data_IF_213713162454
#
_entry.id   IF_213713162454
#
_cell.length_a   1.000
_cell.length_b   1.000
_cell.length_c   1.000
_cell.angle_alpha   90.00
_cell.angle_beta   90.00
_cell.angle_gamma   90.00
#
_symmetry.space_group_name_H-M   'P 1'
#
loop_
_entity.id
_entity.type
_entity.pdbx_description
1 polymer ?
#
# COMPACT_ATOMS: atom_id res chain seq x y z
N UNK A 1 -22.79 13.91 18.26
CA UNK A 1 -21.01 14.28 18.69
C UNK A 1 -20.80 12.74 19.14
N UNK A 2 -20.60 11.45 18.27
CA UNK A 2 -20.12 10.78 18.06
C UNK A 2 -18.81 10.32 18.47
N UNK A 3 -17.61 10.18 19.24
CA UNK A 3 -16.65 10.25 19.48
C UNK A 3 -16.14 9.32 18.32
N UNK A 4 -15.05 9.89 17.20
CA UNK A 4 -14.04 9.46 16.24
C UNK A 4 -13.35 7.93 17.62
N UNK A 5 -13.79 6.86 17.13
CA UNK A 5 -13.32 6.01 17.66
C UNK A 5 -11.41 6.26 17.46
N UNK A 6 -10.97 6.58 18.81
CA UNK A 6 -9.26 6.98 18.40
C UNK A 6 -8.86 5.59 17.50
N UNK A 7 -8.44 5.87 16.13
CA UNK A 7 -7.38 5.05 15.60
C UNK A 7 -6.42 4.53 16.78
N UNK A 8 -6.65 3.45 17.11
CA UNK A 8 -5.61 2.79 18.04
C UNK A 8 -4.18 2.28 17.10
N UNK A 9 -3.31 3.09 17.74
CA UNK A 9 -1.60 2.73 16.62
C UNK A 9 -1.30 2.06 17.54
N UNK A 10 -0.43 1.12 17.06
CA UNK A 10 0.55 0.00 17.59
C UNK A 10 1.60 0.48 17.40
N UNK A 11 2.88 0.65 17.96
CA UNK A 11 3.78 0.45 17.73
C UNK A 11 5.05 -0.71 17.41
N UNK A 12 4.93 -1.45 16.08
CA UNK A 12 6.12 -2.13 15.47
C UNK A 12 7.49 -1.84 15.55
N UNK A 13 8.39 -1.85 15.71
CA UNK A 13 10.13 -1.52 15.61
C UNK A 13 9.93 -0.01 15.46
N UNK A 14 9.47 0.87 15.86
CA UNK A 14 9.26 2.33 15.74
C UNK A 14 8.57 2.40 14.00
N UNK A 15 7.78 1.57 14.00
CA UNK A 15 6.63 2.03 12.73
C UNK A 15 5.18 2.24 13.15
N UNK A 16 4.36 3.09 13.46
CA UNK A 16 3.44 2.98 13.82
C UNK A 16 2.41 2.69 12.99
N UNK A 17 1.05 1.48 13.36
CA UNK A 17 0.51 0.86 12.47
C UNK A 17 -0.52 1.01 12.85
N UNK A 18 -2.01 1.47 12.41
CA UNK A 18 -3.30 1.33 12.77
C UNK A 18 -3.80 -0.43 12.79
N UNK A 19 -4.24 -0.39 14.08
CA UNK A 19 -5.01 -1.32 14.35
C UNK A 19 -7.21 -1.42 13.70
N UNK A 20 -6.35 -1.99 12.47
CA UNK A 20 -8.10 -1.65 12.03
C UNK A 20 -8.33 -2.36 10.84
N UNK A 21 -9.53 -2.96 10.95
CA UNK A 21 -10.27 -3.88 9.81
C UNK A 21 -9.94 -3.41 8.99
N UNK A 22 -10.38 -4.44 7.18
CA UNK A 22 -10.34 -3.94 5.97
C UNK A 22 -11.53 -3.25 5.79
N UNK A 23 -12.81 -3.47 6.92
CA UNK A 23 -13.81 -2.60 6.76
C UNK A 23 -13.65 -1.62 7.44
N UNK A 24 -12.79 -1.61 8.81
CA UNK A 24 -12.79 0.20 9.00
C UNK A 24 -11.89 0.93 8.47
N UNK A 25 -10.91 0.10 7.61
CA UNK A 25 -9.75 1.41 6.41
C UNK A 25 -10.94 1.94 5.59
N UNK A 26 -11.76 0.59 5.04
CA UNK A 26 -12.90 1.91 4.10
C UNK A 26 -13.54 2.33 4.74
N UNK A 27 -14.45 2.35 5.41
CA UNK A 27 -15.46 3.15 6.07
C UNK A 27 -14.61 4.61 6.26
N UNK A 28 -12.97 4.79 6.71
CA UNK A 28 -12.49 5.77 6.93
C UNK A 28 -12.10 6.40 5.67
N UNK A 29 -11.86 5.76 4.65
CA UNK A 29 -11.57 6.37 3.47
C UNK A 29 -12.77 6.86 2.61
N UNK A 30 -13.85 5.87 2.64
CA UNK A 30 -14.87 6.52 2.04
C UNK A 30 -15.41 7.46 2.78
N UNK A 31 -15.61 7.91 4.14
CA UNK A 31 -15.74 9.03 5.05
C UNK A 31 -15.01 10.16 4.52
N UNK A 32 -13.61 10.06 4.22
CA UNK A 32 -13.02 11.14 4.22
C UNK A 32 -12.77 11.75 2.83
N UNK A 33 -13.20 11.22 1.66
CA UNK A 33 -14.25 11.47 0.29
C UNK A 33 -15.30 11.59 0.21
N UNK A 34 -15.96 11.44 1.02
CA UNK A 34 -17.44 12.38 1.07
C UNK A 34 -17.47 13.58 1.64
N UNK A 35 -16.36 14.02 2.76
CA UNK A 35 -16.46 14.82 3.12
C UNK A 35 -15.12 16.03 2.85
N UNK A 36 -15.05 15.51 1.46
CA UNK A 36 -13.86 16.76 0.79
C UNK A 36 -12.19 16.53 1.40
N UNK A 37 -11.96 15.86 2.42
CA UNK A 37 -11.22 15.54 2.93
C UNK A 37 -9.70 14.78 2.47
N UNK A 38 -8.30 15.22 2.60
CA UNK A 38 -7.12 14.10 2.13
C UNK A 38 -7.05 13.18 3.07
N UNK A 39 -6.41 11.93 2.58
CA UNK A 39 -5.92 11.15 3.39
C UNK A 39 -5.09 9.99 2.23
N UNK A 40 -3.99 9.94 3.00
CA UNK A 40 -3.26 9.15 2.49
C UNK A 40 -2.75 7.67 3.12
N UNK A 41 -2.38 6.69 2.27
CA UNK A 41 -1.97 5.42 2.89
C UNK A 41 -1.40 4.93 2.73
N UNK A 42 -0.69 3.76 3.01
CA UNK A 42 0.55 3.04 3.32
C UNK A 42 0.77 1.30 3.35
N UNK A 43 0.92 0.75 3.61
CA UNK A 43 1.05 -0.66 3.93
C UNK A 43 2.13 -0.94 4.07
N UNK A 44 2.82 -1.86 5.12
CA UNK A 44 3.92 -2.15 5.81
C UNK A 44 4.08 -4.00 5.77
N UNK A 45 5.06 -4.20 5.37
CA UNK A 45 5.56 -5.46 5.62
C UNK A 45 7.08 -6.13 6.42
N UNK A 46 7.55 -7.28 6.21
CA UNK A 46 8.72 -7.18 7.42
C UNK A 46 9.74 -6.62 6.44
N UNK A 47 9.79 -6.23 4.85
CA UNK A 47 11.28 -6.20 3.88
C UNK A 47 10.87 -4.81 4.25
N UNK A 48 9.75 -3.94 4.03
CA UNK A 48 9.94 -2.56 4.38
C UNK A 48 10.13 -2.00 5.77
N UNK A 49 9.67 -2.64 6.65
CA UNK A 49 9.96 -2.18 8.37
C UNK A 49 11.90 -2.39 8.46
N UNK A 50 12.35 -3.48 7.64
CA UNK A 50 13.72 -3.17 7.40
C UNK A 50 14.70 -2.25 6.88
N UNK A 51 13.61 -2.01 5.50
CA UNK A 51 14.29 -1.31 4.77
C UNK A 51 14.29 0.40 5.47
N UNK A 52 12.95 0.59 6.39
CA UNK A 52 12.93 2.04 6.64
C UNK A 52 13.65 1.93 7.98
N UNK A 53 14.60 1.35 8.52
CA UNK A 53 15.86 0.98 9.74
C UNK A 53 16.79 1.58 8.64
N UNK A 54 16.79 1.67 8.05
CA UNK A 54 18.01 1.55 6.92
C UNK A 54 18.08 3.03 5.64
N UNK A 55 17.22 3.91 5.69
CA UNK A 55 16.54 4.69 4.55
C UNK A 55 15.56 5.38 5.69
N UNK A 56 16.17 6.78 5.85
CA UNK A 56 15.22 7.77 6.75
C UNK A 56 14.44 8.67 6.02
N UNK A 57 14.54 8.94 4.92
CA UNK A 57 13.34 9.25 4.01
C UNK A 57 12.48 8.69 3.76
N UNK A 58 12.78 6.94 3.33
CA UNK A 58 12.04 6.50 3.31
C UNK A 58 10.83 5.88 4.59
N UNK A 59 11.16 6.34 5.96
CA UNK A 59 10.80 6.36 7.47
C UNK A 59 10.10 7.42 7.42
N UNK A 60 10.32 8.56 6.98
CA UNK A 60 9.48 9.53 7.08
C UNK A 60 8.33 9.85 6.11
N UNK A 61 8.79 9.54 5.07
CA UNK A 61 7.68 9.08 3.94
C UNK A 61 6.12 8.04 4.24
N UNK A 62 7.08 7.37 4.91
CA UNK A 62 6.12 5.79 5.84
C UNK A 62 4.80 6.28 6.80
N UNK A 63 5.97 6.76 8.22
CA UNK A 63 5.41 7.73 9.09
C UNK A 63 3.91 8.48 9.00
N UNK A 64 4.42 9.51 7.81
CA UNK A 64 3.99 10.78 7.56
C UNK A 64 2.30 10.21 6.97
N UNK A 65 1.62 9.40 6.69
CA UNK A 65 0.62 8.65 5.98
C UNK A 65 -0.17 8.91 7.05
N UNK A 66 -1.28 9.01 6.42
CA UNK A 66 -2.38 9.43 7.40
C UNK A 66 -2.89 7.53 7.94
N UNK A 67 -3.01 6.85 6.90
CA UNK A 67 -3.38 5.25 7.39
C UNK A 67 -2.28 4.32 6.84
N UNK A 68 -1.92 3.85 8.11
CA UNK A 68 -0.48 2.61 7.75
C UNK A 68 -0.84 1.22 8.52
N UNK A 69 -1.57 0.44 7.34
CA UNK A 69 -2.02 -0.88 7.62
C UNK A 69 -0.85 -1.93 7.21
N UNK A 70 -0.79 -3.56 8.10
CA UNK A 70 -0.26 -4.44 8.04
C UNK A 70 -0.49 -5.57 6.93
N UNK A 71 0.14 -5.44 5.48
CA UNK A 71 0.30 -6.27 4.76
C UNK A 71 0.58 -7.22 4.50
N UNK A 72 1.88 -7.85 5.46
CA UNK A 72 2.37 -8.62 5.64
C UNK A 72 2.06 -9.83 6.97
N UNK A 73 1.93 -11.01 6.75
CA UNK A 73 1.52 -11.80 8.01
C UNK A 73 2.72 -11.77 8.83
N UNK A 74 3.79 -11.70 8.28
CA UNK A 74 5.21 -11.33 9.40
C UNK A 74 5.05 -10.62 11.03
N UNK A 75 4.51 -9.52 10.03
CA UNK A 75 4.48 -7.88 10.56
C UNK A 75 3.48 -8.76 11.79
N UNK A 76 1.84 -9.12 11.74
CA UNK A 76 0.84 -9.62 12.47
C UNK A 76 1.27 -10.86 13.38
N UNK A 77 2.24 -11.75 13.03
CA UNK A 77 2.64 -12.20 14.03
C UNK A 77 3.93 -11.56 15.19
N UNK A 78 4.74 -10.63 14.31
CA UNK A 78 5.37 -9.95 15.53
C UNK A 78 5.07 -9.09 16.32
N UNK A 79 3.82 -8.51 15.97
CA UNK A 79 2.84 -7.96 16.93
C UNK A 79 2.25 -8.42 18.16
N UNK A 80 1.90 -9.76 17.77
CA UNK A 80 1.72 -10.64 18.67
C UNK A 80 2.49 -10.87 19.58
N UNK A 81 4.00 -11.42 19.20
CA UNK A 81 5.32 -11.40 20.21
C UNK A 81 5.60 -10.23 20.97
N UNK A 82 5.25 -9.05 19.90
CA UNK A 82 5.24 -7.57 21.08
C UNK A 82 4.45 -7.37 21.89
N UNK A 83 3.48 -8.08 22.26
CA UNK A 83 2.33 -8.15 23.02
C UNK A 83 1.73 -6.59 22.79
N UNK A 84 1.65 -6.04 21.09
CA UNK A 84 1.21 -5.40 20.60
C UNK A 84 -0.12 -6.21 19.47
N UNK A 85 -0.81 -6.70 19.66
CA UNK A 85 -1.45 -7.71 18.67
C UNK A 85 -2.53 -6.86 18.02
N UNK A 86 -2.04 -6.77 16.51
CA UNK A 86 -3.24 -6.04 15.29
C UNK A 86 -4.01 -7.14 15.38
N UNK A 87 -5.32 -6.40 14.68
CA UNK A 87 -6.38 -7.61 14.68
C UNK A 87 -6.76 -7.99 13.58
N UNK A 88 -6.16 -7.43 12.47
CA UNK A 88 -6.49 -8.04 10.43
C UNK A 88 -4.87 -7.41 9.92
N UNK A 89 -4.94 -8.47 9.11
CA UNK A 89 -3.75 -8.07 8.30
C UNK A 89 -4.87 -7.76 7.00
N UNK A 90 -4.42 -6.53 6.82
CA UNK A 90 -5.09 -5.53 5.56
C UNK A 90 -4.24 -5.55 4.24
N UNK A 91 -4.34 -6.65 3.81
CA UNK A 91 -3.63 -6.65 2.26
C UNK A 91 -4.02 -5.32 1.38
N UNK A 92 -2.31 -4.92 0.65
CA UNK A 92 -2.71 -3.75 -0.45
C UNK A 92 -3.72 -4.02 -1.53
N UNK A 93 -3.42 -5.18 -2.21
CA UNK A 93 -4.06 -5.23 -3.21
C UNK A 93 -5.87 -5.80 -3.03
N UNK A 94 -6.19 -6.43 -2.35
CA UNK A 94 -7.61 -6.47 -1.42
C UNK A 94 -8.21 -5.15 -0.60
N UNK A 95 -7.27 -3.99 -0.37
CA UNK A 95 -8.09 -2.66 -0.39
C UNK A 95 -7.96 -2.29 -1.76
N UNK A 96 -6.88 -2.22 -2.34
CA UNK A 96 -7.59 -1.70 -3.92
C UNK A 96 -8.43 -1.99 -5.08
N UNK A 97 -8.34 -3.52 -4.71
CA UNK A 97 -9.93 -4.48 -5.48
C UNK A 97 -11.25 -3.95 -4.52
N UNK A 98 -11.41 -3.45 -3.61
CA UNK A 98 -12.42 -2.98 -2.60
C UNK A 98 -12.66 -1.45 -2.92
N UNK A 99 -11.83 -0.88 -2.91
CA UNK A 99 -11.83 0.60 -3.59
C UNK A 99 -12.34 0.52 -5.26
N UNK A 100 -11.65 0.32 -5.87
CA UNK A 100 -12.15 0.09 -6.84
C UNK A 100 -13.45 -0.22 -7.09
N UNK A 101 -14.25 -1.17 -6.24
CA UNK A 101 -15.86 -1.34 -6.40
C UNK A 101 -16.31 -0.31 -5.67
N UNK A 102 -16.38 0.34 -4.70
CA UNK A 102 -16.67 1.38 -3.92
C UNK A 102 -16.54 2.50 -4.93
N UNK A 103 -15.73 2.66 -6.00
CA UNK A 103 -15.56 3.90 -6.90
C UNK A 103 -16.77 3.29 -7.33
N UNK A 104 -16.60 2.44 -8.17
CA UNK A 104 -18.13 2.11 -9.28
C UNK A 104 -18.99 2.48 -8.58
N UNK A 105 -19.34 2.26 -7.78
CA UNK A 105 -20.62 2.23 -6.61
C UNK A 105 -20.81 3.89 -5.79
N UNK A 106 -20.09 4.35 -5.88
CA UNK A 106 -20.14 5.60 -5.68
C UNK A 106 -19.87 7.15 -6.78
N UNK A 107 -19.95 6.80 -7.79
CA UNK A 107 -19.27 6.80 -8.82
C UNK A 107 -18.07 7.70 -8.77
N UNK A 108 -17.24 7.64 -8.31
CA UNK A 108 -15.88 8.48 -7.78
C UNK A 108 -14.67 7.85 -8.91
N UNK A 109 -13.72 8.62 -9.15
CA UNK A 109 -12.86 8.84 -10.72
C UNK A 109 -11.64 8.60 -10.08
N UNK A 110 -10.60 7.61 -10.54
CA UNK A 110 -9.82 6.65 -10.42
C UNK A 110 -8.55 7.30 -11.06
N UNK A 111 -7.35 7.73 -10.46
CA UNK A 111 -5.91 8.02 -11.80
C UNK A 111 -5.16 6.79 -11.32
N UNK A 112 -4.54 6.16 -12.30
CA UNK A 112 -3.78 4.74 -12.06
C UNK A 112 -2.58 4.97 -13.15
N UNK A 113 -1.56 5.15 -11.63
CA UNK A 113 -0.37 5.57 -12.39
C UNK A 113 0.72 4.42 -11.59
N UNK A 114 1.51 4.26 -12.76
CA UNK A 114 2.47 3.64 -12.50
C UNK A 114 2.69 1.95 -13.54
N UNK A 115 3.35 1.13 -13.06
CA UNK A 115 3.75 -0.20 -14.14
C UNK A 115 4.22 0.02 -15.23
N UNK A 116 4.47 -0.92 -16.33
CA UNK A 116 4.48 -0.79 -17.64
C UNK A 116 3.33 -0.31 -18.81
N UNK A 117 3.18 0.12 -19.90
CA UNK A 117 2.41 0.41 -20.22
C UNK A 117 1.29 -1.19 -21.06
N UNK A 118 2.18 -1.96 -21.28
CA UNK A 118 1.22 -3.24 -21.36
C UNK A 118 0.62 -3.74 -19.73
N UNK A 119 1.09 -3.44 -19.15
CA UNK A 119 0.67 -4.34 -17.56
C UNK A 119 -0.71 -2.89 -16.96
N UNK A 120 -0.25 -1.61 -17.39
CA UNK A 120 -1.19 -0.62 -16.87
C UNK A 120 -2.69 -0.92 -17.80
N UNK A 121 -2.43 -0.80 -18.98
CA UNK A 121 -3.34 -1.30 -19.97
C UNK A 121 -4.41 -2.32 -19.91
N UNK A 122 -3.57 -3.46 -19.32
CA UNK A 122 -4.35 -4.62 -18.83
C UNK A 122 -5.03 -4.41 -17.51
N UNK A 123 -4.83 -3.73 -16.36
CA UNK A 123 -5.38 -3.36 -15.09
C UNK A 123 -6.51 -2.38 -16.00
N UNK A 124 -6.22 -1.27 -16.79
CA UNK A 124 -7.61 -0.93 -16.78
C UNK A 124 -8.56 -0.96 -18.06
N UNK A 125 -8.29 -2.23 -18.63
CA UNK A 125 -9.01 -2.64 -19.00
C UNK A 125 -9.99 -4.06 -18.05
N UNK A 126 -9.23 -4.52 -17.41
CA UNK A 126 -9.99 -5.43 -15.91
C UNK A 126 -10.91 -4.73 -15.87
N UNK A 127 -10.43 -3.69 -14.92
CA UNK A 127 -11.68 -2.81 -14.37
C UNK A 127 -12.48 -1.91 -14.93
N UNK A 128 -12.12 -1.73 -16.69
CA UNK A 128 -13.39 -1.34 -17.04
C UNK A 128 -14.31 -2.24 -17.87
N UNK A 129 -13.61 -3.68 -17.93
CA UNK A 129 -14.41 -4.68 -18.34
C UNK A 129 -15.60 -5.11 -17.24
N UNK A 130 -14.68 -5.54 -16.05
CA UNK A 130 -15.77 -5.70 -14.54
C UNK A 130 -16.71 -4.57 -14.35
N UNK A 131 -16.16 -3.15 -14.25
CA UNK A 131 -17.54 -2.70 -13.36
C UNK A 131 -17.53 -1.18 -14.72
N UNK A 132 -17.05 -0.24 -15.45
CA UNK A 132 -17.04 0.84 -16.21
C UNK A 132 -16.10 1.22 -16.41
N UNK A 133 -15.76 1.91 -17.38
CA UNK A 133 -14.77 2.64 -18.58
C UNK A 133 -14.87 4.54 -17.76
N UNK A 134 -16.05 4.51 -17.13
CA UNK A 134 -16.18 5.99 -16.37
C UNK A 134 -15.36 6.31 -15.07
N UNK A 135 -15.03 4.78 -14.34
CA UNK A 135 -14.42 5.06 -13.02
C UNK A 135 -12.72 5.57 -13.26
N UNK A 136 -12.61 5.55 -14.12
CA UNK A 136 -10.93 5.63 -14.76
C UNK A 136 -10.88 7.67 -15.04
N UNK A 137 -10.50 8.43 -14.48
CA UNK A 137 -9.73 10.05 -14.45
C UNK A 137 -8.98 10.06 -15.61
N UNK A 138 -8.25 9.07 -15.14
CA UNK A 138 -6.39 9.11 -16.12
C UNK A 138 -5.48 7.95 -15.83
N UNK A 139 -4.53 7.76 -16.77
CA UNK A 139 -3.49 6.78 -16.27
C UNK A 139 -2.27 7.57 -16.93
N UNK A 140 -1.22 7.04 -16.22
CA UNK A 140 0.35 7.27 -16.45
C UNK A 140 1.48 6.08 -16.41
N UNK A 141 2.07 5.58 -16.94
CA UNK A 141 2.95 4.64 -16.70
C UNK A 141 4.19 4.97 -15.44
N UNK A 142 4.66 4.16 -14.92
CA UNK A 142 5.59 4.42 -14.19
C UNK A 142 7.17 4.87 -14.41
N UNK A 143 7.46 5.22 -15.65
CA UNK A 143 8.74 5.24 -16.16
C UNK A 143 8.85 6.59 -16.23
N UNK A 144 9.51 7.58 -15.56
CA UNK A 144 10.00 8.86 -15.56
C UNK A 144 11.18 9.40 -14.66
N UNK A 145 11.64 10.24 -15.41
CA UNK A 145 13.09 10.96 -14.35
C UNK A 145 12.37 11.80 -13.99
N UNK A 146 13.47 11.80 -12.30
CA UNK A 146 13.28 12.73 -11.36
C UNK A 146 12.40 14.41 -11.55
N UNK A 147 13.08 15.10 -12.75
CA UNK A 147 12.33 16.51 -13.19
C UNK A 147 10.59 16.21 -13.58
N UNK A 148 10.63 15.29 -13.82
CA UNK A 148 9.20 15.23 -13.90
C UNK A 148 8.27 15.05 -12.79
N UNK A 149 8.49 14.47 -12.25
CA UNK A 149 7.68 14.28 -11.02
C UNK A 149 6.65 15.34 -10.56
N UNK A 150 6.87 16.53 -10.41
CA UNK A 150 5.81 18.24 -10.05
C UNK A 150 4.87 17.69 -11.33
N UNK A 151 4.85 17.81 -12.39
CA UNK A 151 4.15 17.81 -13.55
C UNK A 151 3.77 16.43 -13.44
N UNK A 152 4.00 15.08 -13.64
CA UNK A 152 3.03 14.59 -13.22
C UNK A 152 2.12 14.30 -12.07
N UNK A 153 2.83 14.92 -10.90
CA UNK A 153 1.77 15.01 -9.71
C UNK A 153 0.53 16.29 -10.29
N UNK A 154 1.04 17.65 -10.73
CA UNK A 154 -0.13 18.09 -11.64
C UNK A 154 -0.72 17.21 -12.22
N UNK A 155 -0.27 16.86 -13.53
CA UNK A 155 -1.15 16.22 -14.35
C UNK A 155 -2.20 15.17 -13.52
N UNK A 156 -1.93 14.62 -12.26
CA UNK A 156 -3.10 13.82 -11.39
C UNK A 156 -3.72 14.67 -10.72
N UNK A 157 -3.29 15.80 -10.21
CA UNK A 157 -4.18 16.47 -9.35
C UNK A 157 -5.46 16.98 -10.53
N UNK A 158 -5.19 17.31 -11.83
CA UNK A 158 -5.99 17.87 -12.52
C UNK A 158 -6.81 17.07 -13.47
N UNK A 159 -6.56 16.01 -13.11
CA UNK A 159 -7.06 14.69 -13.65
C UNK A 159 -8.55 14.93 -13.13
N UNK A 160 -9.11 15.63 -11.99
CA UNK A 160 -10.60 15.27 -10.92
C UNK A 160 -10.47 13.60 -10.36
N UNK A 161 -9.50 13.01 -10.35
CA UNK A 161 -9.84 11.81 -9.86
C UNK A 161 -10.15 12.19 -8.13
N UNK A 162 -10.58 11.07 -7.29
CA UNK A 162 -10.90 11.23 -5.93
C UNK A 162 -10.17 10.11 -5.36
N UNK A 163 -9.48 9.44 -6.27
CA UNK A 163 -8.80 8.72 -5.61
C UNK A 163 -7.30 8.15 -6.74
N UNK A 164 -6.07 8.21 -6.31
CA UNK A 164 -4.87 8.04 -6.57
C UNK A 164 -4.10 5.96 -6.20
N UNK A 165 -4.03 5.40 -7.54
CA UNK A 165 -2.79 3.91 -6.76
C UNK A 165 -2.27 4.58 -7.55
N UNK A 166 -0.83 4.21 -6.90
CA UNK A 166 1.15 4.46 -7.19
C UNK A 166 1.69 3.11 -7.41
N UNK A 167 1.79 2.71 -9.04
CA UNK A 167 2.23 1.16 -8.80
C UNK A 167 3.62 1.17 -9.14
N UNK A 168 4.64 1.99 -8.33
CA UNK A 168 6.11 1.92 -8.79
C UNK A 168 6.91 1.34 -7.50
N UNK A 169 7.80 1.17 -7.51
CA UNK A 169 8.79 0.26 -6.65
C UNK A 169 8.58 1.06 -5.47
N UNK A 170 8.91 0.40 -4.28
CA UNK A 170 9.96 1.42 -2.84
C UNK A 170 11.03 1.90 -3.31
N UNK A 171 11.91 2.53 -2.81
CA UNK A 171 11.13 3.57 -2.13
C UNK A 171 10.35 4.73 -2.75
N UNK A 172 10.35 4.67 -4.17
CA UNK A 172 9.96 5.69 -5.46
C UNK A 172 8.68 5.88 -4.99
N UNK A 173 7.50 5.31 -4.61
CA UNK A 173 6.19 5.24 -4.51
C UNK A 173 5.84 6.07 -3.26
N UNK A 174 6.61 5.79 -2.36
CA UNK A 174 6.24 6.59 -0.98
C UNK A 174 7.04 8.02 -0.88
N UNK A 175 8.23 8.26 -1.60
CA UNK A 175 8.49 9.25 -1.49
C UNK A 175 7.97 10.20 -2.78
N UNK A 176 7.39 9.85 -3.46
CA UNK A 176 6.81 10.92 -4.61
C UNK A 176 5.30 11.22 -4.33
N UNK A 177 4.66 10.05 -3.07
CA UNK A 177 3.34 10.68 -2.96
C UNK A 177 3.68 11.47 -1.36
N UNK A 178 4.70 11.41 -0.71
CA UNK A 178 4.85 12.65 0.17
C UNK A 178 5.87 13.83 -0.17
N UNK A 179 7.11 13.61 -1.15
CA UNK A 179 7.40 15.02 -1.90
C UNK A 179 6.44 15.83 -2.35
N UNK A 180 5.48 15.04 -3.21
CA UNK A 180 3.85 15.95 -4.17
C UNK A 180 2.88 15.82 -3.38
N UNK A 181 2.71 16.01 -2.35
CA UNK A 181 1.43 16.25 -1.38
C UNK A 181 0.82 17.24 -1.95
N UNK A 182 1.56 18.35 -1.43
CA UNK A 182 1.28 19.65 -1.74
C UNK A 182 0.39 20.14 -3.10
N UNK A 183 1.01 19.16 -3.79
CA UNK A 183 0.20 19.20 -5.67
C UNK A 183 -0.93 18.25 -5.54
N UNK A 184 -1.16 17.77 -4.57
CA UNK A 184 -1.93 15.86 -4.63
C UNK A 184 -3.22 16.31 -3.55
N UNK A 185 -3.27 17.73 -3.47
CA UNK A 185 -4.63 17.95 -2.53
C UNK A 185 -5.59 18.17 -3.22
N UNK A 186 -6.35 18.09 -4.30
CA UNK A 186 -7.15 17.93 -4.72
C UNK A 186 -7.96 16.41 -4.79
N UNK A 187 -6.70 15.21 -4.72
CA UNK A 187 -7.16 14.13 -4.22
C UNK A 187 -7.44 13.54 -3.33
N UNK A 188 -8.83 13.14 -2.85
CA UNK A 188 -8.77 12.79 -1.35
C UNK A 188 -8.54 11.21 -0.93
N UNK A 189 -7.93 10.84 -1.79
CA UNK A 189 -7.42 9.57 -1.44
C UNK A 189 -5.91 8.94 -1.97
N UNK A 190 -4.90 8.50 -1.56
CA UNK A 190 -3.68 8.42 -1.87
C UNK A 190 -3.31 7.17 -1.74
N UNK A 191 -2.44 5.85 -2.57
CA UNK A 191 -2.28 4.95 -1.91
C UNK A 191 -1.17 4.40 -2.86
N UNK A 192 0.18 3.54 -2.05
CA UNK A 192 1.14 3.37 -2.58
C UNK A 192 0.75 1.24 -2.95
N UNK A 193 0.27 0.72 -4.37
CA UNK A 193 -0.23 -0.91 -4.75
C UNK A 193 1.32 -1.29 -4.64
N UNK A 194 2.54 -0.72 -5.33
CA UNK A 194 3.21 -1.81 -6.15
C UNK A 194 2.86 -2.31 -7.07
N UNK A 195 3.31 -4.06 -6.74
CA UNK A 195 3.39 -5.05 -7.65
C UNK A 195 1.75 -5.53 -7.75
N UNK A 196 0.60 -4.88 -7.16
CA UNK A 196 -0.60 -5.39 -7.32
C UNK A 196 -0.96 -5.30 -8.97
N UNK A 197 -0.89 -4.24 -9.52
CA UNK A 197 -0.88 -3.90 -11.21
C UNK A 197 -0.51 -5.39 -11.80
N UNK A 198 0.78 -5.63 -11.56
CA UNK A 198 1.15 -6.92 -12.28
C UNK A 198 0.42 -8.40 -11.82
N UNK A 199 -0.37 -8.22 -10.86
CA UNK A 199 -1.12 -9.34 -10.40
C UNK A 199 -2.56 -9.02 -10.67
N UNK A 200 -3.05 -7.86 -10.86
CA UNK A 200 -4.41 -7.33 -11.92
C UNK A 200 -4.23 -7.63 -12.73
N UNK A 201 -2.84 -7.15 -13.54
CA UNK A 201 -3.10 -7.80 -15.14
C UNK A 201 -2.84 -9.20 -15.64
N UNK A 202 -2.50 -10.07 -14.39
CA UNK A 202 -2.50 -11.65 -14.79
C UNK A 202 -0.89 -11.87 -15.10
N UNK A 203 0.17 -11.03 -14.51
CA UNK A 203 1.46 -11.59 -14.95
C UNK A 203 1.85 -11.81 -14.09
N UNK A 204 1.32 -11.97 -12.27
CA UNK A 204 1.73 -12.57 -11.29
C UNK A 204 0.61 -13.31 -11.16
N UNK A 205 0.72 -14.52 -10.48
CA UNK A 205 -0.54 -15.33 -9.77
C UNK A 205 -0.51 -15.52 -8.35
N UNK A 206 -1.82 -14.64 -8.01
CA UNK A 206 -1.77 -14.67 -6.48
C UNK A 206 -1.81 -16.11 -5.91
N UNK A 207 -1.00 -15.99 -4.81
CA UNK A 207 -1.13 -17.22 -4.11
C UNK A 207 -2.90 -18.18 -3.85
N UNK A 208 -2.71 -19.52 -3.65
CA UNK A 208 -3.90 -20.01 -3.51
C UNK A 208 -4.68 -19.52 -2.19
N UNK A 209 -6.04 -19.57 -1.64
CA UNK A 209 -6.72 -18.97 -0.82
C UNK A 209 -5.98 -19.35 0.81
N UNK A 210 -5.78 -20.98 0.70
CA UNK A 210 -5.54 -21.53 1.57
C UNK A 210 -3.88 -20.88 2.41
N UNK A 211 -2.77 -20.54 1.46
CA UNK A 211 -1.20 -19.98 1.24
C UNK A 211 -1.61 -18.56 2.04
N UNK A 212 -2.68 -18.07 1.56
CA UNK A 212 -3.09 -16.62 1.84
C UNK A 212 -3.16 -16.54 3.40
N UNK A 213 -4.14 -16.97 3.68
CA UNK A 213 -4.62 -17.43 4.91
C UNK A 213 -3.68 -17.76 5.90
N UNK A 214 -2.64 -18.78 5.53
CA UNK A 214 -1.55 -19.49 6.54
C UNK A 214 -0.28 -18.91 6.37
N UNK A 215 -0.28 -17.46 5.96
CA UNK A 215 0.68 -16.12 5.83
C UNK A 215 1.93 -16.79 4.90
N UNK A 216 1.80 -17.77 3.92
CA UNK A 216 2.76 -18.86 2.72
C UNK A 216 2.55 -17.80 1.66
N UNK A 217 1.84 -16.55 1.32
CA UNK A 217 1.82 -16.28 0.26
C UNK A 217 3.42 -15.75 -0.71
N UNK A 218 4.36 -15.30 0.65
CA UNK A 218 5.52 -14.50 0.29
C UNK A 218 6.79 -16.16 -0.50
N UNK A 219 6.07 -17.32 -0.14
CA UNK A 219 6.46 -18.85 -0.11
C UNK A 219 6.56 -18.74 -1.71
N UNK A 220 4.59 -18.68 -2.18
CA UNK A 220 4.05 -18.71 -3.67
C UNK A 220 5.16 -17.89 -4.92
N UNK A 221 4.88 -16.34 -4.33
CA UNK A 221 6.15 -15.26 -4.68
C UNK A 221 7.66 -15.92 -5.47
N UNK A 222 8.08 -16.61 -4.16
CA UNK A 222 9.41 -17.41 -4.40
C UNK A 222 9.75 -18.18 -5.30
N UNK A 223 8.73 -19.04 -4.75
CA UNK A 223 8.37 -20.11 -6.44
C UNK A 223 8.22 -19.45 -7.69
N UNK A 224 7.25 -18.50 -8.05
CA UNK A 224 7.44 -17.90 -9.22
C UNK A 224 8.06 -16.96 -10.04
N UNK A 225 8.93 -16.48 -9.05
CA UNK A 225 9.97 -15.63 -9.49
C UNK A 225 10.91 -15.99 -8.34
N UNK A 226 11.72 -16.92 -8.39
CA UNK A 226 12.32 -17.11 -7.20
C UNK A 226 14.56 -16.16 -7.50
N UNK A 227 14.74 -15.86 -8.55
CA UNK A 227 16.19 -15.04 -8.61
C UNK A 227 15.52 -13.86 -8.21
N UNK A 228 14.76 -12.96 -8.61
CA UNK A 228 14.12 -11.94 -7.99
C UNK A 228 13.98 -11.91 -6.15
N UNK A 229 13.11 -12.75 -5.81
CA UNK A 229 12.13 -12.87 -4.73
C UNK A 229 13.01 -13.77 -3.32
N UNK A 230 14.19 -14.72 -3.86
CA UNK A 230 14.35 -15.33 -3.00
C UNK A 230 15.45 -14.64 -1.63
N UNK A 231 16.06 -13.46 -2.58
CA UNK A 231 17.36 -13.01 -1.49
C UNK A 231 16.59 -12.09 -1.13
N UNK A 232 15.59 -11.47 -1.63
CA UNK A 232 14.65 -10.09 -0.93
C UNK A 232 13.59 -10.50 0.48
N UNK A 233 13.31 -12.12 0.04
CA UNK A 233 12.33 -12.82 1.62
C UNK A 233 13.04 -13.45 2.48
N UNK A 234 14.12 -13.89 1.97
CA UNK A 234 15.38 -14.75 3.17
C UNK A 234 16.10 -13.46 3.74
N UNK A 235 16.66 -12.57 2.88
CA UNK A 235 17.05 -11.64 3.56
C UNK A 235 16.84 -11.07 4.89
N UNK A 236 15.39 -10.48 4.10
CA UNK A 236 14.42 -9.30 4.60
C UNK A 236 13.75 -9.43 5.71
N UNK A 237 13.59 -11.27 5.76
CA UNK A 237 12.46 -11.51 6.69
C UNK A 237 13.64 -12.04 7.74
N UNK A 238 14.86 -12.81 7.67
CA UNK A 238 15.81 -12.98 8.75
C UNK A 238 15.92 -11.66 9.50
N UNK A 239 16.20 -10.47 8.99
CA UNK A 239 17.27 -9.56 9.40
C UNK A 239 15.70 -9.04 10.77
N UNK A 240 14.82 -8.78 9.89
CA UNK A 240 13.04 -8.90 10.57
C UNK A 240 12.87 -9.51 11.62
N UNK A 241 12.56 -10.71 11.56
CA UNK A 241 13.39 -11.48 13.01
C UNK A 241 14.31 -11.26 13.65
N UNK A 242 15.27 -10.73 13.53
CA UNK A 242 15.98 -10.31 14.83
C UNK A 242 16.31 -9.20 15.35
N UNK A 243 15.41 -8.33 14.41
CA UNK A 243 15.01 -6.82 14.97
C UNK A 243 13.88 -7.23 16.05
N UNK A 244 12.85 -8.09 15.80
CA UNK A 244 11.89 -8.30 16.59
C UNK A 244 12.30 -9.48 18.58
N UNK A 245 13.31 -10.02 17.54
CA UNK A 245 14.06 -11.08 18.94
C UNK A 245 14.66 -9.32 20.00
N UNK A 246 15.39 -8.87 19.16
CA UNK A 246 16.83 -7.83 20.26
C UNK A 246 15.61 -6.88 20.74
N UNK A 247 14.52 -6.48 20.30
CA UNK A 247 12.92 -5.83 20.93
C UNK A 247 12.70 -6.09 22.23
N UNK A 248 12.25 -7.54 21.49
CA UNK A 248 11.21 -8.21 22.75
C UNK A 248 12.27 -8.32 23.88
N UNK A 249 13.97 -8.59 23.74
CA UNK A 249 14.85 -9.39 24.48
C UNK A 249 15.44 -8.22 25.15
N UNK A 250 15.50 -6.68 25.01
CA UNK A 250 16.25 -5.95 24.91
C UNK A 250 17.55 -6.36 24.83
N UNK A 251 17.85 -6.81 24.10
CA UNK A 251 19.49 -7.28 23.34
C UNK A 251 20.29 -5.86 23.53
N UNK A 252 19.28 -4.78 22.73
CA UNK A 252 19.63 -3.71 22.19
C UNK A 252 20.44 -2.56 23.53
N UNK A 253 21.51 -2.59 23.84
CA UNK A 253 22.15 -1.94 24.60
C UNK A 253 23.57 -1.60 23.54
#
# INVERSE_FOLDING_TARGET
>A
MQSADLQQRVDILGTPIDNMTMQQTLNLIENAIEKNSRVSHTVVNAGKIVLMHQNAQLKESVVSADIINADGQGVVWASRILGQPIVERVTGIDLMDNLVELAYRKKYKIFFFGAKDDVLSKVIGHYSNKYSHDIVAGHRNGYFKKSEERAIAQQIAESGAQMLFVAITSPLKENFLYENRDLLQSVNFTMGVGGSFDVVAGFVKRAPIWMQNSGLEWAYRVYQEPKRMFKRYMVGNWKFMMLVLKHRFNLAK
#
